data_IF_885525243854
#
_entry.id   IF_885525243854
#
_cell.length_a   1.000
_cell.length_b   1.000
_cell.length_c   1.000
_cell.angle_alpha   90.00
_cell.angle_beta   90.00
_cell.angle_gamma   90.00
#
_symmetry.space_group_name_H-M   'P 1'
#
loop_
_entity.id
_entity.type
_entity.pdbx_description
1 polymer ?
#
# COMPACT_ATOMS: atom_id res chain seq x y z
N UNK A 1 3.97 9.78 -37.14
CA UNK A 1 4.78 9.14 -37.07
C UNK A 1 5.79 8.88 -35.68
N UNK A 2 6.43 9.66 -35.80
CA UNK A 2 7.52 9.89 -34.64
C UNK A 2 6.97 9.89 -33.05
N UNK A 3 5.55 11.17 -32.99
CA UNK A 3 5.07 10.91 -31.93
C UNK A 3 4.12 9.85 -31.25
N UNK A 4 3.54 9.19 -32.26
CA UNK A 4 2.72 8.22 -32.12
C UNK A 4 3.27 7.30 -31.29
N UNK A 5 4.82 6.62 -31.60
CA UNK A 5 5.67 5.85 -31.71
C UNK A 5 6.22 6.20 -29.75
N UNK A 6 6.22 7.73 -29.77
CA UNK A 6 6.94 7.78 -28.67
C UNK A 6 5.66 8.03 -27.21
N UNK A 7 4.73 8.57 -27.99
CA UNK A 7 3.65 8.15 -27.02
C UNK A 7 3.44 6.44 -26.22
N UNK A 8 3.53 5.54 -27.67
CA UNK A 8 3.10 4.01 -27.34
C UNK A 8 4.82 3.31 -26.33
N UNK A 9 5.96 4.03 -26.65
CA UNK A 9 6.63 3.89 -25.30
C UNK A 9 6.60 4.50 -24.19
N UNK A 10 5.97 5.81 -24.16
CA UNK A 10 5.78 6.34 -22.67
C UNK A 10 5.21 5.40 -21.94
N UNK A 11 3.75 4.85 -22.84
CA UNK A 11 2.76 4.18 -21.95
C UNK A 11 3.20 2.62 -21.86
N UNK A 12 4.06 1.81 -22.76
CA UNK A 12 5.09 0.85 -21.99
C UNK A 12 6.30 0.77 -21.16
N UNK A 13 6.72 1.93 -20.86
CA UNK A 13 7.31 2.37 -19.81
C UNK A 13 6.98 2.46 -18.36
N UNK A 14 5.50 3.19 -18.56
CA UNK A 14 4.54 3.70 -17.46
C UNK A 14 3.88 2.21 -16.86
N UNK A 15 3.69 1.33 -17.73
CA UNK A 15 3.04 -0.05 -17.98
C UNK A 15 4.14 -1.00 -16.82
N UNK A 16 5.39 -1.02 -17.43
CA UNK A 16 6.68 -1.73 -16.63
C UNK A 16 6.75 -1.52 -14.97
N UNK A 17 6.41 0.05 -14.72
CA UNK A 17 6.63 0.46 -13.88
C UNK A 17 5.55 0.04 -12.82
N UNK A 18 4.28 -0.26 -13.57
CA UNK A 18 3.29 -0.90 -12.64
C UNK A 18 3.36 -2.38 -12.19
N UNK A 19 3.64 -2.92 -13.45
CA UNK A 19 4.47 -4.85 -12.86
C UNK A 19 5.24 -4.61 -11.58
N UNK A 20 6.16 -4.25 -12.12
CA UNK A 20 7.57 -3.43 -11.18
C UNK A 20 6.96 -3.30 -9.58
N UNK A 21 6.50 -2.29 -9.57
CA UNK A 21 5.69 -2.32 -7.97
C UNK A 21 4.39 -3.11 -7.50
N UNK A 22 3.56 -3.59 -8.37
CA UNK A 22 3.01 -4.95 -8.00
C UNK A 22 3.62 -5.71 -7.55
N UNK A 23 4.81 -6.38 -8.09
CA UNK A 23 5.77 -7.06 -7.93
C UNK A 23 6.33 -6.64 -6.42
N UNK A 24 6.68 -5.47 -6.48
CA UNK A 24 7.45 -5.17 -5.11
C UNK A 24 6.53 -5.41 -3.88
N UNK A 25 5.20 -4.72 -4.14
CA UNK A 25 3.90 -5.52 -3.09
C UNK A 25 3.99 -6.60 -3.28
N UNK A 26 3.79 -7.72 -3.88
CA UNK A 26 3.72 -8.72 -3.70
C UNK A 26 4.70 -9.62 -3.14
N UNK A 27 6.18 -9.00 -3.16
CA UNK A 27 7.38 -9.68 -2.17
C UNK A 27 6.74 -9.29 -0.88
N UNK A 28 6.48 -8.20 -0.55
CA UNK A 28 5.88 -8.11 0.91
C UNK A 28 5.34 -8.53 1.64
N UNK A 29 4.40 -9.22 0.65
CA UNK A 29 3.21 -10.18 1.55
C UNK A 29 3.25 -11.54 2.11
N UNK A 30 4.66 -11.95 1.44
CA UNK A 30 5.47 -13.18 1.81
C UNK A 30 6.25 -12.93 2.95
N UNK A 31 6.94 -11.93 2.79
CA UNK A 31 7.56 -11.50 4.44
C UNK A 31 7.31 -11.48 5.23
N UNK A 32 5.61 -10.95 5.19
CA UNK A 32 5.54 -10.44 6.01
C UNK A 32 4.95 -12.30 6.58
N UNK A 33 4.35 -13.53 5.72
CA UNK A 33 4.26 -14.87 6.60
C UNK A 33 5.22 -15.31 6.97
N UNK A 34 6.21 -14.85 6.64
CA UNK A 34 7.61 -15.63 7.40
C UNK A 34 8.33 -14.84 8.54
N UNK A 35 7.68 -13.78 8.93
CA UNK A 35 7.65 -13.13 10.41
C UNK A 35 7.10 -13.46 11.26
N UNK A 36 6.06 -14.06 10.83
CA UNK A 36 5.20 -15.07 12.46
C UNK A 36 5.95 -15.90 12.69
N UNK A 37 6.63 -16.32 12.35
CA UNK A 37 7.46 -18.09 12.63
C UNK A 37 8.75 -17.21 13.66
N UNK A 38 8.97 -16.44 13.54
CA UNK A 38 10.05 -15.65 14.22
C UNK A 38 9.72 -14.79 15.45
N UNK A 39 8.59 -14.30 15.58
CA UNK A 39 7.63 -14.09 16.82
C UNK A 39 7.52 -14.92 17.86
N UNK A 40 7.49 -16.58 17.45
CA UNK A 40 7.37 -17.43 18.19
C UNK A 40 8.61 -17.90 19.03
N UNK A 41 9.13 -17.28 18.63
CA UNK A 41 11.22 -17.79 19.05
C UNK A 41 11.63 -16.90 19.97
N UNK A 42 10.82 -15.54 19.84
CA UNK A 42 11.32 -14.09 20.63
C UNK A 42 10.62 -14.16 21.64
N UNK A 43 8.76 -14.08 21.89
CA UNK A 43 8.30 -14.71 23.13
C UNK A 43 9.08 -15.38 24.10
N UNK A 44 10.34 -16.01 24.02
CA UNK A 44 11.01 -16.52 25.60
C UNK A 44 12.07 -16.05 26.05
N UNK A 45 12.31 -14.34 25.28
CA UNK A 45 13.60 -14.06 25.57
C UNK A 45 12.72 -12.38 26.46
N UNK A 46 12.58 -12.65 27.37
CA UNK A 46 12.51 -11.14 28.67
C UNK A 46 11.45 -10.07 28.20
N UNK A 47 10.96 -9.34 28.93
CA UNK A 47 9.89 -8.28 29.05
C UNK A 47 10.34 -7.07 27.77
N UNK A 48 11.69 -6.58 27.91
CA UNK A 48 12.57 -5.41 26.86
C UNK A 48 12.17 -5.89 25.28
N UNK A 49 12.49 -7.45 25.09
CA UNK A 49 12.18 -7.75 23.37
C UNK A 49 10.61 -7.78 23.16
N UNK A 50 10.12 -8.05 23.85
CA UNK A 50 8.64 -8.25 23.44
C UNK A 50 7.98 -6.85 23.28
N UNK A 51 8.51 -5.52 24.18
CA UNK A 51 7.69 -4.39 23.40
C UNK A 51 8.42 -4.02 22.29
N UNK A 52 9.80 -4.19 22.22
CA UNK A 52 10.57 -3.95 20.85
C UNK A 52 9.72 -4.24 19.24
N UNK A 53 9.33 -5.62 19.69
CA UNK A 53 8.56 -6.64 18.53
C UNK A 53 6.99 -5.83 18.06
N UNK A 54 6.61 -5.23 19.38
CA UNK A 54 4.91 -4.36 19.36
C UNK A 54 5.03 -3.21 18.89
N UNK A 55 6.44 -2.35 19.24
CA UNK A 55 6.59 -1.40 18.65
C UNK A 55 7.04 -1.26 16.98
N UNK A 56 7.67 -2.08 16.84
CA UNK A 56 8.08 -2.55 15.33
C UNK A 56 6.83 -2.68 14.54
N UNK A 57 5.88 -3.73 14.59
CA UNK A 57 4.61 -3.82 14.46
C UNK A 57 3.38 -2.53 14.42
N UNK A 58 3.41 -1.76 15.20
CA UNK A 58 2.99 -0.68 15.34
C UNK A 58 3.70 0.55 14.61
N UNK A 59 4.59 0.21 13.91
CA UNK A 59 5.37 1.28 13.05
C UNK A 59 5.32 0.99 11.67
N UNK A 60 5.05 -0.47 11.35
CA UNK A 60 4.72 -0.59 10.15
C UNK A 60 3.41 -1.23 9.49
N UNK A 61 2.41 -1.07 10.74
CA UNK A 61 1.21 -1.05 10.52
C UNK A 61 0.87 0.64 10.33
N UNK A 62 1.63 1.64 10.98
CA UNK A 62 1.18 3.11 10.38
C UNK A 62 1.95 3.29 9.31
N UNK A 63 3.02 2.67 9.18
CA UNK A 63 3.40 3.06 7.64
C UNK A 63 2.75 2.31 6.69
N UNK A 64 2.08 1.20 6.25
CA UNK A 64 1.23 0.69 5.64
C UNK A 64 0.41 1.84 5.51
N UNK A 65 -0.76 1.75 6.61
CA UNK A 65 -1.57 3.10 6.29
C UNK A 65 -1.35 4.02 5.54
N UNK A 66 -0.04 4.52 6.08
CA UNK A 66 0.13 6.01 5.42
C UNK A 66 0.79 6.14 3.90
N UNK A 67 1.16 5.15 3.80
CA UNK A 67 1.28 4.55 2.39
C UNK A 67 0.48 4.66 1.48
N UNK A 68 -0.89 3.79 1.57
CA UNK A 68 -1.78 3.84 0.65
C UNK A 68 -2.76 5.36 1.52
N UNK A 69 -2.67 5.72 2.11
CA UNK A 69 -3.20 6.94 2.03
C UNK A 69 -2.60 8.31 1.43
N UNK A 70 -1.21 8.04 0.96
CA UNK A 70 -0.60 8.90 0.05
C UNK A 70 -1.49 8.63 -1.71
N UNK A 71 -0.94 6.91 -1.73
CA UNK A 71 -1.66 6.30 -2.97
C UNK A 71 -2.61 7.32 -3.42
N UNK A 72 -3.63 7.29 -2.47
CA UNK A 72 -5.09 7.44 -2.14
C UNK A 72 -5.10 9.19 -2.85
N UNK A 73 -4.48 9.53 -2.04
CA UNK A 73 -4.59 10.97 -2.27
C UNK A 73 -3.50 11.85 -3.42
N UNK A 74 -2.98 10.78 -3.96
CA UNK A 74 -2.34 11.15 -5.44
C UNK A 74 -3.30 10.82 -6.75
N UNK A 75 -4.35 9.82 -6.26
CA UNK A 75 -5.08 9.42 -7.37
C UNK A 75 -6.16 10.62 -7.27
N UNK A 76 -6.90 11.32 -6.23
CA UNK A 76 -7.78 11.93 -5.79
C UNK A 76 -7.16 13.55 -6.70
N UNK A 77 -6.14 13.84 -6.76
CA UNK A 77 -5.15 15.38 -7.59
C UNK A 77 -4.98 14.87 -8.75
N UNK A 78 -4.60 13.40 -9.25
CA UNK A 78 -4.93 13.26 -11.01
C UNK A 78 -5.81 13.48 -11.59
N UNK A 79 -7.47 12.73 -10.42
CA UNK A 79 -8.79 12.78 -11.01
C UNK A 79 -8.65 14.54 -11.17
N UNK A 80 -8.85 15.17 -9.97
CA UNK A 80 -8.95 16.59 -10.09
C UNK A 80 -8.56 17.40 -11.25
N UNK A 81 -7.09 16.93 -11.29
CA UNK A 81 -6.44 18.04 -12.52
C UNK A 81 -6.58 17.12 -14.05
N UNK A 82 -7.11 16.59 -13.85
CA UNK A 82 -7.38 16.01 -15.13
C UNK A 82 -8.83 15.68 -16.10
N UNK A 83 -9.84 16.45 -15.03
CA UNK A 83 -11.12 16.15 -15.25
C UNK A 83 -11.71 16.94 -16.28
N UNK A 84 -11.36 17.85 -16.61
CA UNK A 84 -11.24 18.94 -17.91
C UNK A 84 -10.28 18.40 -19.07
N UNK A 85 -9.23 18.30 -18.67
CA UNK A 85 -8.46 18.03 -19.70
C UNK A 85 -8.00 16.56 -20.52
N UNK A 86 -9.19 15.46 -19.82
CA UNK A 86 -8.74 14.17 -20.19
C UNK A 86 -9.71 13.41 -19.05
N UNK A 87 -10.75 13.14 -19.64
CA UNK A 87 -12.16 12.71 -18.38
C UNK A 87 -11.96 11.44 -18.55
N UNK A 88 -11.33 10.37 -19.56
CA UNK A 88 -11.19 9.18 -19.37
C UNK A 88 -10.19 8.38 -18.36
N UNK A 89 -8.77 9.69 -18.22
CA UNK A 89 -7.87 9.15 -17.35
C UNK A 89 -8.33 9.99 -16.00
N UNK A 90 -9.33 10.63 -15.95
CA UNK A 90 -9.59 11.02 -14.64
C UNK A 90 -10.45 10.04 -14.09
N UNK A 91 -11.67 9.41 -14.44
CA UNK A 91 -12.59 8.83 -14.50
C UNK A 91 -12.11 7.13 -13.70
N UNK A 92 -10.84 7.08 -14.75
CA UNK A 92 -9.81 5.60 -14.59
C UNK A 92 -9.51 6.08 -12.97
N UNK A 93 -8.65 7.58 -12.73
CA UNK A 93 -8.08 7.83 -11.72
C UNK A 93 -8.69 7.92 -10.36
N UNK A 94 -9.93 8.17 -10.33
CA UNK A 94 -10.93 8.55 -9.58
C UNK A 94 -11.58 6.68 -9.40
N UNK A 95 -11.64 5.77 -10.11
CA UNK A 95 -11.72 4.30 -10.02
C UNK A 95 -10.73 3.58 -9.16
N UNK A 96 -9.64 3.89 -9.09
CA UNK A 96 -8.10 3.17 -8.47
C UNK A 96 -8.50 3.85 -7.31
N UNK A 97 -8.78 5.66 -7.45
CA UNK A 97 -9.11 5.96 -5.77
C UNK A 97 -9.99 5.07 -4.89
N UNK A 98 -10.88 5.13 -5.51
CA UNK A 98 -12.40 4.37 -4.70
C UNK A 98 -11.49 2.81 -4.57
N UNK A 99 -10.88 2.04 -5.28
CA UNK A 99 -10.56 0.97 -4.76
C UNK A 99 -9.58 1.08 -3.62
N UNK A 100 -8.09 2.07 -3.59
CA UNK A 100 -7.87 2.12 -2.69
C UNK A 100 -8.62 2.53 -1.18
N UNK A 101 -9.25 3.55 -1.50
CA UNK A 101 -10.27 4.24 -0.28
C UNK A 101 -10.77 2.83 0.17
N UNK A 102 -11.08 2.31 -0.26
CA UNK A 102 -11.84 0.49 0.26
C UNK A 102 -10.91 -0.36 1.17
N UNK A 103 -9.82 -0.51 0.24
CA UNK A 103 -8.31 -1.42 0.91
C UNK A 103 -7.76 -0.49 2.30
N UNK A 104 -7.89 0.67 2.36
CA UNK A 104 -7.43 1.47 3.24
C UNK A 104 -8.40 1.01 4.87
N UNK A 105 -9.65 1.01 4.15
CA UNK A 105 -10.56 1.16 5.38
C UNK A 105 -10.79 -0.44 5.87
N UNK A 106 -10.25 -1.31 5.33
CA UNK A 106 -10.23 -2.91 5.84
C UNK A 106 -8.82 -3.00 6.29
N UNK A 107 -7.99 -2.45 5.81
CA UNK A 107 -6.72 -2.26 6.40
C UNK A 107 -6.55 -1.76 7.73
N UNK A 108 -7.35 -0.30 8.33
CA UNK A 108 -7.64 0.38 9.28
C UNK A 108 -8.50 -0.47 10.19
N UNK A 109 -9.63 -1.43 9.99
CA UNK A 109 -9.92 -2.17 10.94
C UNK A 109 -9.26 -3.61 10.92
N UNK A 110 -8.59 -4.14 10.53
CA UNK A 110 -7.68 -4.61 10.58
C UNK A 110 -7.06 -4.62 12.03
N UNK A 111 -6.06 -3.30 11.31
CA UNK A 111 -5.21 -2.93 12.43
C UNK A 111 -5.84 -2.39 13.57
N UNK A 112 -6.79 -2.09 13.91
CA UNK A 112 -7.76 -1.27 15.10
C UNK A 112 -8.32 -2.80 15.89
N UNK A 113 -8.49 -4.17 15.09
CA UNK A 113 -8.94 -5.26 15.95
C UNK A 113 -7.59 -6.37 16.66
N UNK A 114 -6.82 -6.27 15.96
CA UNK A 114 -5.06 -6.50 16.29
C UNK A 114 -4.93 -6.06 18.05
N UNK A 115 -4.84 -4.49 17.72
CA UNK A 115 -4.38 -3.82 18.73
C UNK A 115 -5.80 -3.77 19.80
N UNK A 116 -6.69 -4.16 19.33
CA UNK A 116 -7.83 -4.38 20.60
C UNK A 116 -7.66 -5.69 21.20
N UNK A 117 -6.56 -6.45 20.84
CA UNK A 117 -6.39 -8.36 21.31
C UNK A 117 -5.37 -7.78 21.79
N UNK A 118 -4.31 -7.09 21.72
CA UNK A 118 -3.41 -6.69 22.33
C UNK A 118 -3.38 -6.18 24.45
N UNK A 119 -4.55 -5.73 24.46
CA UNK A 119 -4.97 -5.06 25.43
C UNK A 119 -5.93 -6.54 26.66
N UNK A 120 -6.40 -7.41 26.24
CA UNK A 120 -7.30 -8.75 26.38
C UNK A 120 -5.62 -9.18 27.76
#
# INVERSE_FOLDING_TARGET
>A
MLSILLLILLFLTLWHLVKILRAYHQKQYELILTQENLQSYILESGSSANIQVINQSLLNMYSGVGQSLAALHIQLQVAQKLWHLNPVQAQKSLSEAYQLSSSLMDEVRCNVKILGQVDE
#
